data_IF_052457980230
#
_entry.id   IF_052457980230
#
_cell.length_a   1.000
_cell.length_b   1.000
_cell.length_c   1.000
_cell.angle_alpha   90.00
_cell.angle_beta   90.00
_cell.angle_gamma   90.00
#
_symmetry.space_group_name_H-M   'P 1'
#
loop_
_entity.id
_entity.type
_entity.pdbx_description
1 polymer ?
#
# COMPACT_ATOMS: atom_id res chain seq x y z
N UNK A 1 7.88 26.48 -39.83
CA UNK A 1 7.88 25.05 -39.54
C UNK A 1 6.75 24.65 -38.36
N UNK A 2 6.34 24.19 -39.30
CA UNK A 2 4.73 23.28 -38.06
C UNK A 2 4.97 22.01 -37.65
N UNK A 3 4.91 22.73 -36.05
CA UNK A 3 5.22 21.72 -34.47
C UNK A 3 4.11 20.61 -35.22
N UNK A 4 5.22 19.49 -35.03
CA UNK A 4 3.90 18.31 -34.80
C UNK A 4 4.47 17.19 -33.68
N UNK A 5 3.34 16.70 -33.24
CA UNK A 5 3.20 16.50 -31.83
C UNK A 5 3.01 14.99 -32.52
N UNK A 6 3.69 14.57 -31.30
CA UNK A 6 4.00 12.68 -31.78
C UNK A 6 4.02 12.39 -29.45
N UNK A 7 3.37 11.05 -29.37
CA UNK A 7 3.54 10.88 -28.16
C UNK A 7 5.12 10.15 -27.78
N UNK A 8 5.38 10.52 -26.28
CA UNK A 8 6.76 9.81 -25.77
C UNK A 8 6.22 9.62 -24.70
N UNK A 9 6.61 8.58 -24.30
CA UNK A 9 6.29 7.77 -22.64
C UNK A 9 7.33 8.75 -21.80
N UNK A 10 6.23 9.09 -20.97
CA UNK A 10 6.59 9.80 -19.71
C UNK A 10 6.31 9.32 -18.48
N UNK A 11 7.49 8.86 -17.50
CA UNK A 11 7.20 8.10 -16.24
C UNK A 11 8.22 9.54 -14.95
N UNK A 12 7.81 8.94 -14.03
CA UNK A 12 8.55 9.48 -12.48
C UNK A 12 9.14 8.48 -12.04
N UNK A 13 10.45 9.07 -11.51
CA UNK A 13 11.57 8.26 -10.47
C UNK A 13 11.59 8.67 -9.30
N UNK A 14 11.29 8.44 -8.50
CA UNK A 14 12.41 8.99 -6.94
C UNK A 14 13.73 7.84 -6.26
N UNK A 15 14.66 8.06 -6.14
CA UNK A 15 15.67 6.91 -5.54
C UNK A 15 17.08 8.14 -4.89
N UNK A 16 17.71 7.44 -4.74
CA UNK A 16 18.52 7.86 -3.64
C UNK A 16 19.76 8.24 -4.74
N UNK A 17 20.64 9.23 -4.27
CA UNK A 17 21.53 9.80 -4.97
C UNK A 17 21.80 11.37 -5.48
N UNK A 18 23.01 11.54 -6.47
CA UNK A 18 22.85 12.68 -6.96
C UNK A 18 22.80 12.61 -8.76
N UNK A 19 21.98 13.38 -9.35
CA UNK A 19 21.95 13.42 -10.92
C UNK A 19 23.04 13.80 -11.39
N UNK A 20 24.04 13.22 -11.96
CA UNK A 20 25.59 13.07 -12.63
C UNK A 20 24.70 12.88 -14.23
N UNK A 21 26.69 13.23 -14.94
CA UNK A 21 26.41 12.87 -16.18
C UNK A 21 25.39 12.30 -16.96
N UNK A 22 24.20 13.58 -17.46
CA UNK A 22 22.89 13.34 -18.07
C UNK A 22 23.32 13.53 -19.44
N UNK A 23 24.26 14.28 -19.70
CA UNK A 23 24.73 14.34 -21.52
C UNK A 23 24.78 13.13 -21.73
N UNK A 24 25.83 12.12 -20.68
CA UNK A 24 26.27 11.04 -21.17
C UNK A 24 25.10 9.89 -21.71
N UNK A 25 23.82 9.89 -20.35
CA UNK A 25 23.16 9.25 -20.63
C UNK A 25 22.19 9.21 -21.81
N UNK A 26 21.69 10.67 -21.71
CA UNK A 26 21.36 10.75 -22.92
C UNK A 26 22.08 10.18 -24.51
N UNK A 27 22.88 10.74 -24.96
CA UNK A 27 24.03 9.63 -26.03
C UNK A 27 23.16 8.56 -25.79
N UNK A 28 23.36 7.57 -25.21
CA UNK A 28 23.54 6.41 -25.00
C UNK A 28 21.91 5.84 -24.83
N UNK A 29 21.05 6.12 -24.26
CA UNK A 29 19.40 6.09 -23.79
C UNK A 29 18.40 6.85 -24.65
N UNK A 30 18.89 7.90 -25.18
CA UNK A 30 18.08 9.01 -25.63
C UNK A 30 17.14 9.60 -24.60
N UNK A 31 17.53 9.88 -23.37
CA UNK A 31 16.24 10.10 -22.11
C UNK A 31 16.49 11.42 -21.62
N UNK A 32 15.79 12.02 -21.40
CA UNK A 32 16.23 13.20 -21.11
C UNK A 32 15.95 13.32 -19.76
N UNK A 33 16.94 13.96 -18.60
CA UNK A 33 16.55 14.11 -17.50
C UNK A 33 16.19 15.48 -17.29
N UNK A 34 15.15 16.00 -16.63
CA UNK A 34 14.94 17.37 -16.76
C UNK A 34 15.01 17.45 -14.88
N UNK A 35 16.37 18.21 -14.42
CA UNK A 35 16.38 18.54 -12.78
C UNK A 35 15.73 19.60 -12.69
N UNK A 36 15.26 19.35 -12.38
CA UNK A 36 13.45 20.30 -11.33
C UNK A 36 14.49 21.41 -10.00
N UNK A 37 15.28 20.96 -9.41
CA UNK A 37 16.15 21.86 -8.33
C UNK A 37 15.61 20.66 -7.32
N UNK A 38 15.90 21.38 -6.36
CA UNK A 38 15.64 20.64 -4.66
C UNK A 38 14.10 20.89 -4.12
N UNK A 39 13.59 19.65 -3.47
CA UNK A 39 12.14 20.15 -3.29
C UNK A 39 12.40 19.68 -1.86
N UNK A 40 11.32 20.74 -0.96
CA UNK A 40 11.32 20.91 0.46
C UNK A 40 10.51 19.88 1.45
N UNK A 41 10.09 18.63 0.64
CA UNK A 41 9.24 17.92 1.39
C UNK A 41 9.00 16.56 0.52
N UNK A 42 10.15 15.63 0.88
CA UNK A 42 10.29 14.04 0.85
C UNK A 42 8.60 13.52 0.47
N UNK A 43 7.30 13.95 1.27
CA UNK A 43 6.28 13.75 1.08
C UNK A 43 5.24 14.72 -0.07
N UNK A 44 5.92 15.44 0.30
CA UNK A 44 4.92 16.46 -0.99
C UNK A 44 5.48 15.90 -1.98
N UNK A 45 6.78 15.57 -2.35
CA UNK A 45 7.42 15.00 -3.35
C UNK A 45 6.74 13.90 -4.07
N UNK A 46 6.31 12.60 -3.29
CA UNK A 46 5.86 10.94 -3.28
C UNK A 46 4.66 11.94 -3.70
N UNK A 47 3.82 12.21 -2.64
CA UNK A 47 2.25 12.67 -2.97
C UNK A 47 1.88 12.90 -4.94
N UNK A 48 2.97 14.38 -5.13
CA UNK A 48 2.63 14.76 -6.56
C UNK A 48 2.98 13.52 -7.31
N UNK A 49 3.95 13.09 -7.02
CA UNK A 49 3.91 11.85 -8.20
C UNK A 49 2.80 10.66 -8.41
N UNK A 50 2.52 10.62 -7.28
CA UNK A 50 0.96 9.88 -7.08
C UNK A 50 0.09 10.08 -7.09
N UNK A 51 0.28 11.35 -7.73
CA UNK A 51 -1.44 12.02 -7.77
C UNK A 51 -1.71 12.09 -9.53
N UNK A 52 -0.41 11.75 -9.66
CA UNK A 52 -0.82 12.12 -11.34
C UNK A 52 -0.29 10.45 -12.32
N UNK A 53 -0.68 9.61 -11.19
CA UNK A 53 -0.04 7.83 -11.29
C UNK A 53 -1.76 7.21 -11.45
N UNK A 54 -1.75 6.49 -12.76
CA UNK A 54 -3.30 5.38 -13.36
C UNK A 54 -3.16 4.62 -12.04
N UNK A 55 -4.37 4.07 -11.99
CA UNK A 55 -4.72 3.24 -10.57
C UNK A 55 -5.56 2.30 -11.88
N UNK A 56 -4.68 0.55 -12.16
CA UNK A 56 -5.61 -0.34 -12.95
C UNK A 56 -5.50 -1.15 -12.34
N UNK A 57 -6.65 -2.07 -12.24
CA UNK A 57 -6.99 -3.59 -11.55
C UNK A 57 -6.07 -4.33 -11.93
N UNK A 58 -5.40 -5.35 -11.13
CA UNK A 58 -4.13 -6.05 -11.34
C UNK A 58 -3.09 -5.71 -11.83
N UNK A 59 -2.87 -4.31 -11.49
CA UNK A 59 -1.43 -3.60 -11.78
C UNK A 59 -1.00 -2.83 -10.51
N UNK A 60 0.43 -2.50 -10.60
CA UNK A 60 0.97 -1.84 -9.61
C UNK A 60 0.83 -0.80 -10.32
N UNK A 61 0.71 0.43 -9.88
CA UNK A 61 1.00 2.00 -9.91
C UNK A 61 2.41 2.30 -9.83
N UNK A 62 3.18 2.06 -8.80
CA UNK A 62 4.61 2.26 -8.25
C UNK A 62 5.08 0.69 -8.04
N UNK A 63 6.06 1.13 -9.08
CA UNK A 63 7.40 -0.41 -9.08
C UNK A 63 8.78 0.28 -8.57
N UNK A 64 9.23 -0.80 -7.62
CA UNK A 64 10.53 -0.63 -6.76
C UNK A 64 11.49 -1.18 -7.83
N UNK A 65 12.87 -0.98 -8.01
CA UNK A 65 13.42 -1.51 -8.70
C UNK A 65 14.91 -0.67 -8.07
N UNK A 66 16.24 -1.39 -8.65
CA UNK A 66 17.55 -1.35 -8.22
C UNK A 66 18.09 -1.69 -6.69
N UNK A 67 18.35 -0.65 -5.62
CA UNK A 67 18.38 -1.16 -4.26
C UNK A 67 17.57 -0.52 -3.05
N UNK A 68 16.10 -0.43 -4.01
CA UNK A 68 14.88 -0.13 -3.20
C UNK A 68 14.22 -1.46 -3.61
N UNK A 69 14.43 -2.74 -4.56
CA UNK A 69 13.77 -3.44 -5.18
C UNK A 69 13.02 -4.26 -3.84
N UNK A 70 11.51 -5.10 -4.37
CA UNK A 70 11.36 -6.22 -3.36
C UNK A 70 12.10 -7.30 -2.98
N UNK A 71 13.11 -7.36 -3.73
CA UNK A 71 14.08 -8.84 -3.28
C UNK A 71 14.93 -8.31 -1.91
N UNK A 72 15.16 -6.85 -1.65
CA UNK A 72 15.85 -6.39 -0.81
C UNK A 72 15.21 -5.74 0.23
N UNK A 73 14.04 -5.67 0.56
CA UNK A 73 12.95 -5.40 1.62
C UNK A 73 13.08 -5.83 2.62
N UNK A 74 14.08 -6.04 3.81
CA UNK A 74 14.29 -6.28 5.15
C UNK A 74 12.81 -6.12 5.95
N UNK A 75 11.50 -6.25 5.97
CA UNK A 75 10.34 -6.16 6.93
C UNK A 75 11.13 -6.58 8.43
N UNK A 76 10.78 -5.75 9.06
CA UNK A 76 11.11 -5.98 10.67
C UNK A 76 9.62 -7.04 10.44
N UNK A 77 9.88 -8.02 11.83
CA UNK A 77 8.76 -8.39 12.27
C UNK A 77 8.16 -8.09 13.07
N UNK A 78 6.90 -7.59 12.19
CA UNK A 78 5.91 -6.70 12.42
C UNK A 78 5.36 -7.72 13.84
N UNK A 79 5.34 -6.98 15.39
CA UNK A 79 4.46 -7.59 15.97
C UNK A 79 2.94 -6.70 15.87
N UNK A 80 2.05 -7.12 15.21
CA UNK A 80 0.66 -6.50 15.09
C UNK A 80 0.16 -6.02 16.50
N UNK A 81 0.07 -4.65 16.69
CA UNK A 81 -1.08 -4.69 17.90
C UNK A 81 -2.21 -4.78 17.46
N UNK A 82 -2.56 -5.25 16.82
CA UNK A 82 -3.79 -6.25 16.41
C UNK A 82 -4.23 -7.55 16.92
N UNK A 83 -2.91 -7.69 17.61
CA UNK A 83 -3.05 -9.12 18.34
C UNK A 83 -3.13 -9.10 20.14
N UNK A 84 -3.28 -7.66 20.62
CA UNK A 84 -4.33 -7.11 21.38
C UNK A 84 -5.50 -7.64 21.58
N UNK A 85 -5.80 -8.27 22.54
CA UNK A 85 -7.20 -8.02 23.17
C UNK A 85 -7.81 -6.21 23.38
N UNK A 86 -8.77 -5.81 22.97
CA UNK A 86 -9.36 -4.38 23.02
C UNK A 86 -9.62 -3.98 24.53
N UNK A 87 -10.31 -5.18 24.93
CA UNK A 87 -10.48 -5.08 26.54
C UNK A 87 -9.55 -5.30 27.68
N UNK A 88 -8.75 -5.78 27.30
CA UNK A 88 -7.79 -6.08 28.84
C UNK A 88 -6.32 -5.71 27.85
N UNK A 89 -5.66 -5.67 26.75
CA UNK A 89 -4.41 -5.37 26.29
C UNK A 89 -3.38 -6.49 26.18
N UNK A 90 -3.85 -7.50 26.85
CA UNK A 90 -3.31 -9.41 26.32
C UNK A 90 -2.79 -9.64 25.36
N UNK A 91 -2.05 -10.31 24.82
CA UNK A 91 -1.76 -11.01 23.65
C UNK A 91 -2.92 -12.16 23.40
N UNK A 92 -3.92 -11.79 22.48
CA UNK A 92 -4.66 -12.70 21.92
C UNK A 92 -3.85 -13.88 21.13
N UNK A 93 -3.95 -15.07 21.68
CA UNK A 93 -3.69 -16.32 21.22
C UNK A 93 -4.65 -16.75 20.22
N UNK A 94 -4.35 -17.59 18.83
CA UNK A 94 -4.67 -17.96 17.99
C UNK A 94 -5.20 -19.44 18.16
N UNK A 95 -6.95 -19.19 18.49
CA UNK A 95 -7.96 -20.49 18.79
C UNK A 95 -7.86 -21.51 17.70
N UNK A 96 -7.27 -22.29 18.14
CA UNK A 96 -7.38 -23.85 17.22
C UNK A 96 -8.75 -24.54 17.10
N UNK A 97 -9.36 -24.83 16.38
CA UNK A 97 -10.49 -25.42 15.95
C UNK A 97 -10.47 -26.85 16.76
N UNK A 98 -11.36 -26.90 18.12
CA UNK A 98 -11.14 -28.15 18.51
C UNK A 98 -11.97 -29.38 17.37
N UNK A 99 -11.42 -30.11 17.02
CA UNK A 99 -11.95 -31.18 16.21
C UNK A 99 -13.61 -31.29 16.56
N UNK A 100 -14.68 -30.63 15.43
CA UNK A 100 -15.44 -31.41 15.20
C UNK A 100 -16.61 -31.65 16.55
N UNK A 101 -16.69 -31.46 17.54
CA UNK A 101 -17.67 -32.00 18.54
C UNK A 101 -18.23 -31.36 19.60
N UNK A 102 -18.59 -29.86 19.53
CA UNK A 102 -19.02 -29.02 20.42
C UNK A 102 -20.23 -28.15 19.35
N UNK A 103 -21.10 -29.13 19.92
CA UNK A 103 -22.77 -28.65 19.34
C UNK A 103 -23.50 -27.22 19.01
N UNK A 104 -22.72 -25.85 19.37
CA UNK A 104 -22.64 -24.97 18.69
C UNK A 104 -21.94 -23.94 19.13
N UNK A 105 -21.48 -22.93 18.42
CA UNK A 105 -20.23 -21.42 18.90
C UNK A 105 -21.15 -21.04 19.83
N UNK A 106 -20.40 -20.80 20.88
CA UNK A 106 -20.77 -19.60 22.06
C UNK A 106 -21.53 -18.56 21.05
N UNK A 107 -23.10 -18.23 21.39
CA UNK A 107 -23.82 -17.08 21.39
C UNK A 107 -22.98 -15.58 21.23
N UNK A 108 -22.92 -15.79 19.62
CA UNK A 108 -22.07 -14.81 18.67
C UNK A 108 -22.89 -13.45 19.26
N UNK A 109 -22.87 -12.53 19.87
CA UNK A 109 -23.34 -11.31 19.90
C UNK A 109 -22.54 -10.48 19.59
N UNK A 110 -22.51 -10.00 18.00
CA UNK A 110 -21.76 -8.99 17.21
C UNK A 110 -22.11 -8.19 17.66
N UNK A 111 -21.90 -6.68 18.22
CA UNK A 111 -22.43 -5.71 18.43
C UNK A 111 -21.74 -5.15 17.13
N UNK A 112 -22.08 -4.21 16.38
CA UNK A 112 -21.62 -3.10 15.13
C UNK A 112 -22.37 -2.00 15.08
N UNK A 113 -21.28 -0.88 14.61
CA UNK A 113 -21.47 0.43 14.40
C UNK A 113 -22.31 0.04 13.11
N UNK A 114 -23.66 0.85 13.29
CA UNK A 114 -24.04 1.08 11.89
C UNK A 114 -24.20 2.62 11.68
N UNK A 115 -24.09 3.80 12.60
CA UNK A 115 -23.25 4.74 12.68
C UNK A 115 -22.92 5.35 13.77
N UNK A 116 -22.46 6.88 13.83
CA UNK A 116 -21.36 7.24 14.94
C UNK A 116 -22.35 7.16 16.68
N UNK A 117 -23.50 6.79 16.61
CA UNK A 117 -24.27 7.16 17.63
C UNK A 117 -25.31 6.65 17.40
N UNK A 118 -25.33 5.19 16.79
CA UNK A 118 -26.60 4.10 16.89
C UNK A 118 -26.11 3.01 16.80
N UNK A 119 -26.18 1.86 18.30
CA UNK A 119 -25.83 0.51 18.04
C UNK A 119 -26.59 -0.44 17.47
N UNK A 120 -26.96 -1.47 16.88
CA UNK A 120 -27.65 -2.36 16.28
C UNK A 120 -26.89 -3.57 16.77
N UNK A 121 -27.91 -4.54 16.89
CA UNK A 121 -27.62 -6.27 17.43
C UNK A 121 -28.51 -6.76 16.31
N UNK A 122 -27.41 -7.00 15.37
CA UNK A 122 -28.26 -8.15 14.06
C UNK A 122 -28.45 -9.09 14.50
N UNK A 123 -29.42 -9.74 14.38
CA UNK A 123 -29.58 -11.08 14.42
C UNK A 123 -28.60 -12.23 13.45
N UNK A 124 -27.91 -12.70 14.29
CA UNK A 124 -26.84 -13.86 14.00
C UNK A 124 -27.78 -14.56 12.45
N UNK A 125 -26.87 -14.36 11.58
CA UNK A 125 -26.98 -15.36 10.39
C UNK A 125 -27.45 -16.60 10.53
N UNK A 126 -28.58 -17.45 10.74
CA UNK A 126 -28.47 -18.48 11.02
C UNK A 126 -27.87 -19.05 9.86
N UNK A 127 -26.42 -19.58 10.09
CA UNK A 127 -26.14 -20.63 8.89
C UNK A 127 -26.51 -21.64 8.65
N UNK A 128 -27.71 -21.55 7.60
CA UNK A 128 -28.41 -22.95 7.14
C UNK A 128 -27.23 -23.78 7.06
N UNK A 129 -27.43 -24.81 7.42
CA UNK A 129 -27.08 -25.96 7.38
C UNK A 129 -26.66 -27.20 6.30
#
# INVERSE_FOLDING_TARGET
MKSVWYPRIHFHVVGFGWLGNTTENYRKSGWVVKNKGERDSNYGTIRYILSHAGIKKWYHTLTWFGDLSYSKLSMPKYESEANLCPYCSEKMVRVLTCDGSLDRPPPQILECFVDVVLWFIPECPQFLR
#
